data_IF_900991294051
#
_entry.id   IF_900991294051
#
_cell.length_a   1.000
_cell.length_b   1.000
_cell.length_c   1.000
_cell.angle_alpha   90.00
_cell.angle_beta   90.00
_cell.angle_gamma   90.00
#
_symmetry.space_group_name_H-M   'P 1'
#
loop_
_entity.id
_entity.type
_entity.pdbx_description
1 polymer ?
#
# COMPACT_ATOMS: atom_id res chain seq x y z
N UNK A 1 0.20 20.69 24.07
CA UNK A 1 -1.30 19.44 23.43
C UNK A 1 -1.02 18.44 23.18
N UNK A 2 -1.04 17.13 23.80
CA UNK A 2 -0.66 15.41 24.35
C UNK A 2 -1.06 14.94 22.73
N UNK A 3 -0.67 14.22 21.96
CA UNK A 3 -0.84 13.28 20.71
C UNK A 3 -1.20 11.97 21.55
N UNK A 4 -2.62 12.04 21.18
CA UNK A 4 -3.13 10.48 21.90
C UNK A 4 -2.13 9.42 20.69
N UNK A 5 -1.51 8.83 21.21
CA UNK A 5 -0.86 7.62 20.34
C UNK A 5 -1.77 6.52 20.59
N UNK A 6 -2.21 5.78 19.91
CA UNK A 6 -3.25 4.63 20.18
C UNK A 6 -2.00 3.26 19.92
N UNK A 7 -2.69 2.55 21.32
CA UNK A 7 -1.60 1.09 21.02
C UNK A 7 -2.16 0.59 20.43
N UNK A 8 -0.60 -0.43 19.54
CA UNK A 8 -0.87 -1.34 18.25
C UNK A 8 -2.09 -2.11 18.63
N UNK A 9 -2.85 -2.70 17.96
CA UNK A 9 -4.10 -3.51 17.51
C UNK A 9 -3.15 -4.89 17.25
N UNK A 10 -3.50 -5.80 18.75
CA UNK A 10 -2.96 -7.24 18.37
C UNK A 10 -3.84 -7.69 17.46
N UNK A 11 -3.25 -8.32 16.33
CA UNK A 11 -3.76 -9.06 15.32
C UNK A 11 -3.51 -10.64 15.92
N UNK A 12 -4.44 -11.60 15.63
CA UNK A 12 -4.22 -13.12 15.66
C UNK A 12 -3.44 -13.38 14.02
N UNK A 13 -2.70 -14.57 14.21
CA UNK A 13 -2.23 -15.23 12.86
C UNK A 13 -3.08 -15.59 12.19
N UNK A 14 -2.67 -15.59 10.65
CA UNK A 14 -4.04 -16.05 9.64
C UNK A 14 -4.36 -17.57 9.61
N UNK A 15 -5.10 -18.05 9.67
CA UNK A 15 -6.24 -19.73 9.43
C UNK A 15 -5.00 -20.59 8.61
N UNK A 16 -4.69 -21.33 8.85
CA UNK A 16 -3.57 -22.65 7.71
C UNK A 16 -4.32 -23.27 6.65
N UNK A 17 -3.73 -23.05 5.53
CA UNK A 17 -4.70 -23.76 3.91
C UNK A 17 -4.44 -25.04 4.20
N UNK A 18 -5.02 -25.77 4.28
CA UNK A 18 -5.41 -27.11 3.64
C UNK A 18 -5.16 -27.15 2.29
N UNK A 19 -4.12 -28.38 1.86
CA UNK A 19 -3.93 -28.98 1.23
C UNK A 19 -4.84 -29.85 0.41
N UNK A 20 -5.41 -29.42 -0.61
CA UNK A 20 -6.06 -30.35 -1.65
C UNK A 20 -5.11 -31.30 -2.43
N UNK A 21 -5.17 -32.74 -2.53
CA UNK A 21 -4.15 -33.48 -2.88
C UNK A 21 -5.55 -33.39 -4.42
N UNK A 22 -4.82 -34.11 -5.87
CA UNK A 22 -5.42 -33.92 -7.34
C UNK A 22 -5.73 -35.13 -7.27
N UNK A 23 -6.46 -35.85 -7.53
CA UNK A 23 -7.13 -37.16 -8.01
C UNK A 23 -6.52 -37.37 -9.65
N UNK A 24 -5.62 -38.37 -9.73
CA UNK A 24 -5.72 -38.45 -11.42
C UNK A 24 -7.24 -39.35 -12.08
N UNK A 25 -7.25 -39.18 -13.63
CA UNK A 25 -8.40 -39.85 -13.70
C UNK A 25 -7.34 -39.96 -15.38
N UNK A 26 -7.81 -41.35 -15.71
CA UNK A 26 -6.71 -42.23 -17.16
C UNK A 26 -7.64 -42.21 -17.82
N UNK A 27 -7.13 -42.34 -19.33
CA UNK A 27 -7.64 -42.99 -20.41
C UNK A 27 -8.58 -42.96 -20.98
N UNK A 28 -8.01 -42.66 -22.74
CA UNK A 28 -9.06 -43.45 -23.77
C UNK A 28 -8.14 -42.94 -25.01
N UNK A 29 -7.83 -43.90 -25.85
CA UNK A 29 -7.11 -44.33 -27.03
C UNK A 29 -8.17 -45.00 -27.84
N UNK A 30 -8.59 -44.17 -28.83
CA UNK A 30 -9.23 -44.36 -30.03
C UNK A 30 -8.40 -43.79 -31.18
N UNK A 31 -7.79 -44.94 -32.34
CA UNK A 31 -7.67 -44.65 -33.05
C UNK A 31 -8.66 -44.19 -34.33
N UNK A 32 -8.71 -43.85 -35.36
CA UNK A 32 -9.60 -44.41 -36.92
C UNK A 32 -8.32 -43.29 -38.16
N UNK A 33 -8.10 -44.10 -39.15
CA UNK A 33 -7.73 -44.25 -40.32
C UNK A 33 -8.41 -42.70 -41.31
N UNK A 34 -7.14 -42.12 -41.89
CA UNK A 34 -6.55 -41.29 -42.98
C UNK A 34 -7.79 -41.09 -43.93
N UNK A 35 -7.19 -39.49 -44.83
CA UNK A 35 -7.51 -38.79 -45.32
C UNK A 35 -6.20 -38.02 -46.18
N UNK A 36 -5.17 -38.54 -47.34
CA UNK A 36 -4.81 -37.58 -47.79
C UNK A 36 -5.31 -36.40 -48.01
N UNK A 37 -4.92 -35.12 -48.24
CA UNK A 37 -5.70 -34.37 -48.91
C UNK A 37 -3.67 -33.30 -48.77
N UNK A 38 -3.42 -32.92 -50.39
CA UNK A 38 -2.46 -32.16 -50.59
C UNK A 38 -2.35 -30.84 -50.48
N UNK A 39 -1.05 -31.25 -50.08
CA UNK A 39 -0.18 -30.06 -49.33
C UNK A 39 -0.04 -28.44 -50.34
N UNK A 40 -1.17 -27.41 -49.56
CA UNK A 40 -1.05 -26.28 -50.38
C UNK A 40 0.05 -25.45 -49.17
N UNK A 41 1.13 -24.87 -49.53
CA UNK A 41 2.40 -23.84 -49.16
C UNK A 41 1.93 -23.08 -48.00
N UNK A 42 1.81 -23.57 -46.61
CA UNK A 42 1.54 -23.26 -45.43
C UNK A 42 2.44 -21.69 -45.63
N UNK A 43 2.26 -20.53 -46.09
CA UNK A 43 2.39 -19.48 -45.44
C UNK A 43 2.78 -19.40 -43.94
N UNK A 44 3.69 -19.72 -43.50
CA UNK A 44 4.00 -19.10 -41.97
C UNK A 44 3.36 -17.92 -41.66
N UNK A 45 2.16 -17.81 -41.17
CA UNK A 45 2.13 -16.32 -40.68
C UNK A 45 2.96 -16.73 -39.45
N UNK A 46 3.88 -15.90 -39.62
CA UNK A 46 4.64 -15.14 -38.19
C UNK A 46 3.14 -14.88 -37.29
N UNK A 47 2.73 -15.12 -36.35
CA UNK A 47 1.82 -14.95 -35.14
C UNK A 47 2.80 -14.05 -34.57
N UNK A 48 2.67 -13.03 -34.86
CA UNK A 48 3.30 -11.92 -33.78
C UNK A 48 3.18 -12.81 -32.01
N UNK A 49 4.18 -13.15 -31.96
CA UNK A 49 4.17 -13.58 -30.18
C UNK A 49 3.59 -11.95 -29.58
N UNK A 50 2.30 -11.76 -28.96
CA UNK A 50 2.17 -10.82 -28.30
C UNK A 50 2.79 -10.70 -27.28
N UNK A 51 4.16 -10.17 -27.48
CA UNK A 51 4.53 -9.73 -26.08
C UNK A 51 4.26 -10.07 -24.66
N UNK A 52 4.87 -10.53 -24.18
CA UNK A 52 4.10 -11.13 -22.68
C UNK A 52 4.03 -10.10 -22.01
N UNK A 53 2.82 -9.44 -21.22
CA UNK A 53 3.29 -8.15 -20.59
C UNK A 53 4.05 -8.27 -19.35
N UNK A 54 4.84 -7.28 -19.55
CA UNK A 54 5.54 -6.95 -18.43
C UNK A 54 5.72 -6.69 -17.08
N UNK A 55 4.11 -6.02 -17.28
CA UNK A 55 3.45 -5.31 -15.98
C UNK A 55 2.96 -6.24 -15.10
N UNK A 56 2.85 -5.99 -13.69
CA UNK A 56 2.02 -6.93 -12.88
C UNK A 56 0.77 -7.18 -13.51
N UNK A 57 0.18 -8.80 -12.97
CA UNK A 57 -1.09 -9.38 -13.56
C UNK A 57 -2.13 -9.00 -12.79
N UNK A 58 -2.92 -9.26 -13.18
CA UNK A 58 -4.21 -9.32 -11.86
C UNK A 58 -4.99 -10.67 -11.95
N UNK A 59 -5.22 -10.95 -10.61
CA UNK A 59 -5.48 -12.18 -10.19
C UNK A 59 -7.22 -12.14 -10.13
N UNK A 60 -7.56 -12.89 -8.71
CA UNK A 60 -9.09 -12.96 -8.40
C UNK A 60 -9.20 -11.09 -7.62
N UNK A 61 -10.95 -10.65 -8.02
CA UNK A 61 -11.05 -9.55 -7.71
C UNK A 61 -12.05 -10.22 -6.20
N UNK A 62 -12.00 -9.29 -5.30
CA UNK A 62 -12.97 -9.27 -4.29
C UNK A 62 -13.64 -8.10 -4.08
N UNK A 63 -14.80 -8.00 -3.68
CA UNK A 63 -15.48 -6.75 -3.43
C UNK A 63 -15.31 -7.01 -1.64
N UNK A 64 -15.74 -5.88 -1.80
CA UNK A 64 -15.15 -5.55 0.08
C UNK A 64 -16.04 -4.15 0.28
N UNK A 65 -16.76 -3.90 1.48
CA UNK A 65 -17.56 -3.25 1.70
C UNK A 65 -16.30 -2.42 3.12
N UNK A 66 -15.95 -1.07 2.83
CA UNK A 66 -14.94 -0.15 3.78
C UNK A 66 -15.50 0.77 4.17
N UNK A 67 -16.03 1.23 5.73
CA UNK A 67 -16.37 2.06 6.32
C UNK A 67 -15.39 3.24 6.97
N UNK A 68 -15.58 4.73 6.67
CA UNK A 68 -14.55 5.51 7.27
C UNK A 68 -15.09 6.78 7.60
N UNK A 69 -14.79 7.21 9.00
CA UNK A 69 -15.04 8.44 9.23
C UNK A 69 -14.80 8.59 10.44
N UNK A 70 -15.89 9.50 11.43
CA UNK A 70 -15.75 9.69 12.66
C UNK A 70 -16.72 10.46 13.40
N UNK A 71 -16.93 10.05 14.67
CA UNK A 71 -18.07 10.49 15.32
C UNK A 71 -17.15 11.89 16.84
N UNK A 72 -17.96 12.62 16.79
CA UNK A 72 -17.46 13.64 17.50
C UNK A 72 -18.37 13.94 18.95
N UNK A 73 -18.23 14.03 20.13
CA UNK A 73 -18.68 14.26 21.25
C UNK A 73 -18.49 15.61 21.85
N UNK A 74 -19.46 16.32 21.99
CA UNK A 74 -19.18 17.72 23.08
C UNK A 74 -18.95 17.27 24.42
N UNK A 75 -18.21 16.74 25.41
CA UNK A 75 -18.35 15.83 26.12
C UNK A 75 -18.19 17.55 27.86
N UNK A 76 -17.34 18.12 27.45
CA UNK A 76 -16.28 19.16 28.05
C UNK A 76 -17.49 20.38 28.14
N UNK A 77 -18.38 20.44 27.47
CA UNK A 77 -18.82 21.98 27.12
C UNK A 77 -18.74 21.72 25.33
N UNK A 78 -19.52 23.41 24.98
CA UNK A 78 -20.12 23.46 23.44
C UNK A 78 -18.84 23.62 22.61
N UNK A 79 -18.48 22.93 21.75
CA UNK A 79 -17.12 23.13 20.49
C UNK A 79 -18.15 23.73 19.52
N UNK A 80 -16.87 24.57 18.94
CA UNK A 80 -16.71 25.65 17.89
C UNK A 80 -15.81 25.43 16.46
N UNK A 81 -16.28 25.28 15.25
CA UNK A 81 -15.39 25.59 14.58
C UNK A 81 -14.37 24.42 14.25
N UNK A 82 -15.39 22.87 14.28
CA UNK A 82 -14.50 21.26 14.34
C UNK A 82 -14.43 21.20 12.86
N UNK A 83 -13.02 21.22 12.46
CA UNK A 83 -12.67 20.69 11.36
C UNK A 83 -11.87 19.22 11.83
N UNK A 84 -11.94 18.47 10.85
CA UNK A 84 -11.58 17.26 10.58
C UNK A 84 -11.05 16.89 9.15
N UNK A 85 -10.07 15.97 9.26
CA UNK A 85 -9.55 15.03 8.13
C UNK A 85 -8.76 13.52 8.52
N UNK A 86 -9.37 13.10 7.23
CA UNK A 86 -8.90 11.63 7.52
C UNK A 86 -8.69 11.06 6.12
N UNK A 87 -7.72 10.11 6.12
CA UNK A 87 -7.92 9.55 4.91
C UNK A 87 -8.56 8.45 4.16
N UNK A 88 -9.22 8.22 2.70
CA UNK A 88 -10.43 7.50 2.60
C UNK A 88 -9.29 6.88 1.65
N UNK A 89 -10.05 5.58 1.07
CA UNK A 89 -9.52 4.77 -0.50
C UNK A 89 -9.35 5.64 -1.39
N UNK A 90 -8.67 5.33 -2.28
CA UNK A 90 -8.62 6.03 -3.56
C UNK A 90 -8.27 5.05 -4.65
N UNK A 91 -8.42 5.17 -5.69
CA UNK A 91 -8.56 4.64 -7.31
C UNK A 91 -6.93 4.99 -7.67
N UNK A 92 -6.58 3.08 -7.67
CA UNK A 92 -5.62 2.36 -8.15
C UNK A 92 -5.63 1.39 -9.39
N UNK A 93 -4.93 1.23 -10.04
CA UNK A 93 -4.74 0.21 -10.76
C UNK A 93 -5.36 -1.18 -10.41
N UNK A 94 -4.99 -1.79 -9.07
CA UNK A 94 -5.72 -2.79 -8.42
C UNK A 94 -7.23 -2.94 -7.94
N UNK A 95 -7.16 -1.57 -7.20
CA UNK A 95 -8.56 -1.03 -6.32
C UNK A 95 -9.16 0.10 -7.17
N UNK A 96 -10.63 -0.27 -7.10
CA UNK A 96 -11.68 0.45 -7.87
C UNK A 96 -12.78 1.02 -6.31
N UNK A 97 -13.03 1.94 -6.55
CA UNK A 97 -13.36 2.86 -5.38
C UNK A 97 -15.06 3.14 -5.54
N UNK A 98 -16.30 3.01 -5.02
CA UNK A 98 -17.06 3.41 -4.90
C UNK A 98 -18.05 3.76 -3.91
N UNK A 99 -18.08 5.22 -3.52
CA UNK A 99 -19.21 5.58 -2.44
C UNK A 99 -20.62 4.97 -2.20
N UNK A 100 -21.28 3.82 -1.91
CA UNK A 100 -22.23 3.36 -1.79
C UNK A 100 -23.48 3.50 -0.47
N UNK A 101 -22.82 4.40 0.66
CA UNK A 101 -23.70 5.28 1.47
C UNK A 101 -22.94 6.39 2.20
N UNK A 102 -24.00 7.32 2.69
CA UNK A 102 -23.30 8.24 3.67
C UNK A 102 -24.10 8.59 5.02
N UNK A 103 -23.41 8.41 5.79
CA UNK A 103 -23.93 8.68 7.45
C UNK A 103 -23.78 9.98 8.06
N UNK A 104 -24.52 10.93 7.28
CA UNK A 104 -23.75 11.74 8.04
C UNK A 104 -24.62 12.93 8.99
N UNK A 105 -24.61 13.46 9.77
CA UNK A 105 -25.86 14.14 10.76
C UNK A 105 -25.89 15.39 10.79
N UNK A 106 -27.11 16.43 11.05
CA UNK A 106 -27.21 17.77 10.16
C UNK A 106 -26.37 18.80 11.13
N UNK A 107 -25.79 18.36 11.95
CA UNK A 107 -24.11 19.32 12.62
C UNK A 107 -23.07 19.48 11.50
N UNK A 108 -23.13 18.75 10.91
CA UNK A 108 -21.86 18.63 9.94
C UNK A 108 -22.33 19.33 8.51
N UNK A 109 -22.37 20.33 8.21
CA UNK A 109 -21.83 21.66 7.37
C UNK A 109 -21.65 20.88 6.20
N UNK A 110 -20.86 20.26 6.51
CA UNK A 110 -19.29 20.34 4.78
C UNK A 110 -19.06 18.81 5.39
N UNK A 111 -19.10 18.06 4.16
CA UNK A 111 -18.27 17.22 3.84
C UNK A 111 -17.94 17.41 2.92
N UNK A 112 -16.61 17.12 2.12
CA UNK A 112 -15.85 16.94 0.73
C UNK A 112 -14.43 16.18 1.15
N UNK A 113 -14.10 15.85 -0.47
CA UNK A 113 -13.20 14.93 -0.58
C UNK A 113 -11.82 16.46 -1.38
N UNK A 114 -10.68 16.06 -1.20
CA UNK A 114 -9.46 17.05 -1.50
C UNK A 114 -8.10 15.80 -1.69
N UNK A 115 -7.90 16.03 -2.48
CA UNK A 115 -6.05 14.83 -3.13
C UNK A 115 -4.98 15.99 -2.22
N UNK A 116 -3.79 15.00 -1.74
CA UNK A 116 -3.33 15.80 -0.90
C UNK A 116 -1.86 16.01 -2.22
N UNK A 117 -0.84 16.69 -2.05
CA UNK A 117 0.09 16.45 -3.11
C UNK A 117 1.50 15.17 -2.24
N UNK A 118 1.67 14.11 -3.26
CA UNK A 118 1.55 13.22 -3.28
C UNK A 118 0.87 11.69 -3.51
N UNK A 119 -0.86 12.22 -3.42
CA UNK A 119 -1.58 11.36 -3.84
C UNK A 119 -2.58 10.63 -2.47
N UNK A 120 -2.21 11.17 -1.38
CA UNK A 120 -3.45 10.98 -0.72
C UNK A 120 -5.04 11.57 -0.71
N UNK A 121 -5.99 10.55 -1.15
CA UNK A 121 -7.44 11.61 -0.50
C UNK A 121 -8.07 10.82 0.56
N UNK A 122 -8.26 12.64 1.44
CA UNK A 122 -8.67 12.80 2.47
C UNK A 122 -10.19 13.26 2.39
N UNK A 123 -11.03 12.68 3.28
CA UNK A 123 -12.64 13.29 3.28
C UNK A 123 -12.08 14.16 4.46
N UNK A 124 -12.85 15.60 4.05
CA UNK A 124 -12.74 16.90 5.24
C UNK A 124 -14.53 17.05 5.65
N UNK A 125 -14.42 17.23 6.85
CA UNK A 125 -15.53 17.63 7.67
C UNK A 125 -15.65 18.73 8.29
N UNK A 126 -16.20 19.29 8.08
CA UNK A 126 -16.49 20.63 8.84
C UNK A 126 -17.94 20.72 9.68
N UNK A 127 -18.17 21.00 11.01
CA UNK A 127 -18.75 21.02 11.86
C UNK A 127 -18.56 22.29 12.81
N UNK A 128 -19.58 23.53 12.57
CA UNK A 128 -19.34 24.97 12.77
C UNK A 128 -19.74 24.78 14.48
N UNK A 129 -21.13 24.17 14.85
CA UNK A 129 -21.11 24.45 16.54
C UNK A 129 -21.63 22.96 16.83
N UNK A 130 -21.61 22.57 17.84
CA UNK A 130 -21.77 21.37 18.59
C UNK A 130 -22.13 21.69 19.62
N UNK A 131 -23.49 21.78 20.37
CA UNK A 131 -23.54 22.19 21.87
C UNK A 131 -23.21 20.95 22.87
N UNK A 132 -23.38 21.50 24.07
CA UNK A 132 -22.55 20.48 25.51
C UNK A 132 -23.37 19.45 25.15
N UNK A 133 -22.90 17.97 25.47
CA UNK A 133 -23.18 16.59 25.38
C UNK A 133 -24.19 16.17 24.42
N UNK A 134 -23.63 17.00 23.13
CA UNK A 134 -24.37 16.25 21.71
C UNK A 134 -23.30 15.96 20.59
N UNK A 135 -23.39 14.93 20.40
CA UNK A 135 -22.89 13.95 19.29
C UNK A 135 -23.05 14.66 17.97
N UNK A 136 -22.18 14.99 16.85
CA UNK A 136 -22.11 14.85 15.21
C UNK A 136 -21.34 13.11 14.68
N UNK A 137 -22.02 13.10 13.64
CA UNK A 137 -21.46 11.78 13.09
C UNK A 137 -21.25 12.07 11.37
N UNK A 138 -19.80 11.83 10.91
CA UNK A 138 -19.94 11.40 9.59
C UNK A 138 -19.09 10.57 9.08
N UNK A 139 -19.58 9.31 8.78
CA UNK A 139 -19.72 8.26 7.94
C UNK A 139 -19.77 7.89 6.89
N UNK A 140 -18.94 7.61 5.81
CA UNK A 140 -18.86 6.88 4.38
C UNK A 140 -18.34 5.38 4.27
N UNK A 141 -19.58 5.15 3.56
CA UNK A 141 -19.13 3.57 3.33
C UNK A 141 -19.23 3.31 1.74
N UNK A 142 -17.63 2.88 1.49
CA UNK A 142 -16.92 2.58 0.45
C UNK A 142 -16.93 1.16 -0.04
N UNK A 143 -17.79 1.06 -1.50
CA UNK A 143 -17.34 -0.41 -1.76
C UNK A 143 -16.26 -0.29 -2.37
N UNK A 144 -15.30 -1.05 -2.82
CA UNK A 144 -14.23 -1.79 -2.97
C UNK A 144 -13.96 -2.77 -4.02
N UNK A 145 -13.79 -2.47 -5.04
CA UNK A 145 -13.41 -3.97 -6.19
C UNK A 145 -11.35 -3.66 -5.92
N UNK A 146 -10.94 -4.68 -5.03
CA UNK A 146 -9.60 -4.84 -5.12
C UNK A 146 -9.12 -6.38 -5.40
N UNK A 147 -8.48 -6.41 -6.48
CA UNK A 147 -7.59 -7.11 -7.62
C UNK A 147 -6.37 -7.42 -6.52
N UNK A 148 -6.00 -9.27 -6.61
CA UNK A 148 -4.38 -9.65 -6.51
C UNK A 148 -3.92 -9.41 -7.34
N UNK A 149 -2.74 -9.17 -6.68
CA UNK A 149 -1.72 -8.48 -7.85
C UNK A 149 -1.00 -9.65 -8.30
N UNK A 150 -0.46 -10.42 -9.34
CA UNK A 150 0.58 -11.60 -9.47
C UNK A 150 1.52 -11.22 -10.33
N UNK A 151 2.43 -12.01 -10.41
CA UNK A 151 3.63 -11.78 -10.82
C UNK A 151 3.37 -11.80 -12.42
N UNK A 152 4.48 -11.07 -13.22
CA UNK A 152 4.23 -11.10 -14.77
C UNK A 152 5.26 -12.40 -15.10
N UNK A 153 4.54 -12.64 -16.03
CA UNK A 153 5.26 -14.35 -16.63
C UNK A 153 6.42 -13.86 -17.15
N UNK A 154 6.92 -12.65 -17.45
CA UNK A 154 8.59 -12.18 -18.28
C UNK A 154 9.14 -11.41 -17.44
N UNK A 155 9.82 -11.34 -16.57
CA UNK A 155 10.61 -10.91 -15.55
C UNK A 155 12.03 -10.02 -16.42
N UNK A 156 12.57 -11.16 -17.05
CA UNK A 156 14.26 -10.74 -17.64
C UNK A 156 14.66 -9.59 -18.33
N UNK A 157 13.44 -8.77 -19.23
CA UNK A 157 13.41 -7.73 -20.02
C UNK A 157 13.12 -6.54 -18.92
N UNK A 158 12.76 -6.50 -17.52
CA UNK A 158 13.02 -5.64 -16.55
C UNK A 158 13.96 -5.09 -16.13
N UNK A 159 14.39 -3.84 -15.73
CA UNK A 159 15.18 -2.62 -15.60
C UNK A 159 15.05 -1.38 -14.88
N UNK A 160 15.93 -0.84 -14.02
CA UNK A 160 16.06 -0.01 -13.28
C UNK A 160 16.00 1.55 -14.33
N UNK A 161 15.14 2.51 -14.08
CA UNK A 161 14.84 3.41 -14.68
C UNK A 161 16.45 3.86 -14.99
N UNK A 162 16.98 4.32 -15.98
CA UNK A 162 18.37 5.29 -16.00
C UNK A 162 17.97 6.89 -15.60
N UNK A 163 16.62 7.72 -16.17
CA UNK A 163 16.37 8.52 -16.14
C UNK A 163 14.75 8.81 -15.60
N UNK A 164 14.60 8.46 -14.33
CA UNK A 164 12.69 8.49 -14.22
C UNK A 164 12.68 9.96 -14.24
N UNK A 165 11.74 9.90 -14.35
CA UNK A 165 10.45 11.69 -14.44
C UNK A 165 10.71 11.86 -13.11
N UNK A 166 10.22 12.94 -12.70
CA UNK A 166 10.06 13.67 -11.82
C UNK A 166 8.98 13.37 -10.49
N UNK A 167 7.91 12.31 -11.00
CA UNK A 167 7.02 11.82 -10.10
C UNK A 167 7.72 10.63 -9.60
N UNK A 168 8.46 9.55 -10.52
CA UNK A 168 9.04 8.41 -9.91
C UNK A 168 10.16 8.83 -9.06
N UNK A 169 10.80 9.59 -9.45
CA UNK A 169 12.28 10.49 -9.04
C UNK A 169 12.08 10.80 -7.62
N UNK A 170 11.06 11.45 -7.08
CA UNK A 170 10.80 11.62 -5.60
C UNK A 170 10.44 10.43 -5.07
N UNK A 171 10.88 8.85 -5.62
CA UNK A 171 10.90 8.01 -4.43
C UNK A 171 12.01 7.00 -4.40
N UNK A 172 13.31 7.50 -4.75
CA UNK A 172 14.60 7.55 -4.35
C UNK A 172 15.28 8.42 -3.44
N UNK A 173 14.66 9.24 -2.40
CA UNK A 173 15.31 10.12 -1.85
C UNK A 173 15.11 10.11 -0.43
N UNK A 174 15.74 10.21 1.21
CA UNK A 174 15.37 9.85 2.15
C UNK A 174 14.03 10.40 2.45
N UNK A 175 13.40 9.37 3.46
CA UNK A 175 12.07 9.72 3.89
C UNK A 175 11.97 9.42 5.52
N UNK A 176 11.04 9.91 6.47
CA UNK A 176 11.10 9.44 8.19
C UNK A 176 10.80 8.27 7.85
N UNK A 177 11.77 7.52 8.56
CA UNK A 177 12.27 6.36 8.62
C UNK A 177 13.12 5.19 7.74
N UNK A 178 12.75 6.06 6.55
CA UNK A 178 13.82 5.76 5.59
C UNK A 178 14.51 5.78 5.36
N UNK A 179 15.92 5.47 6.09
CA UNK A 179 17.52 6.40 5.84
C UNK A 179 18.23 5.64 4.62
N UNK A 180 18.02 6.17 3.64
CA UNK A 180 18.61 5.86 2.44
C UNK A 180 19.98 6.33 1.99
N UNK A 181 20.52 7.39 3.10
CA UNK A 181 21.98 7.08 2.88
C UNK A 181 22.39 6.82 4.02
N UNK A 182 22.34 5.99 4.91
CA UNK A 182 23.12 5.46 6.26
C UNK A 182 23.95 4.17 5.39
N UNK A 183 24.85 4.50 5.92
CA UNK A 183 26.51 3.93 5.08
C UNK A 183 25.86 2.43 5.42
N UNK A 184 25.56 1.57 6.24
CA UNK A 184 25.08 0.37 6.50
C UNK A 184 24.28 -0.57 5.53
N UNK A 185 23.43 0.47 5.21
CA UNK A 185 22.13 0.31 4.32
C UNK A 185 22.74 0.22 3.40
N UNK A 186 23.59 1.35 2.44
CA UNK A 186 23.71 0.82 1.69
C UNK A 186 25.08 0.22 1.19
N UNK A 187 25.60 -0.13 2.43
CA UNK A 187 26.94 -1.09 2.21
C UNK A 187 26.05 -2.81 2.28
N UNK A 188 25.12 -2.98 3.01
CA UNK A 188 24.47 -3.94 2.51
C UNK A 188 23.28 -4.06 1.63
N UNK A 189 23.03 -3.00 1.16
CA UNK A 189 22.18 -3.10 -0.55
C UNK A 189 23.51 -3.53 -1.66
N UNK A 190 24.40 -2.92 -1.60
CA UNK A 190 25.39 -3.47 -2.36
C UNK A 190 26.02 -4.57 -2.27
N UNK A 191 25.94 -5.30 -1.51
CA UNK A 191 26.39 -6.57 -1.38
C UNK A 191 25.39 -7.05 -1.56
N UNK A 192 23.77 -7.30 -1.35
CA UNK A 192 22.80 -8.19 -1.74
C UNK A 192 22.94 -7.78 -3.51
N UNK A 193 23.08 -6.72 -4.17
CA UNK A 193 22.81 -6.46 -5.43
C UNK A 193 23.89 -7.42 -6.44
N UNK A 194 25.25 -7.27 -5.54
CA UNK A 194 26.08 -7.39 -6.48
C UNK A 194 25.83 -8.47 -7.55
N UNK A 195 26.65 -7.50 -8.62
CA UNK A 195 26.69 -8.43 -9.74
C UNK A 195 25.07 -9.02 -10.92
N UNK A 196 24.13 -8.51 -9.92
CA UNK A 196 22.48 -8.66 -10.67
C UNK A 196 22.74 -7.26 -10.86
N UNK A 197 21.12 -6.97 -11.67
CA UNK A 197 20.32 -5.96 -12.48
C UNK A 197 19.04 -5.93 -12.32
N UNK A 198 18.21 -5.51 -12.39
CA UNK A 198 16.49 -5.56 -12.48
C UNK A 198 16.02 -5.90 -11.44
N UNK A 199 15.50 -7.02 -12.06
CA UNK A 199 14.55 -8.00 -11.45
C UNK A 199 15.17 -8.36 -10.09
N UNK A 200 16.52 -9.39 -10.38
CA UNK A 200 16.83 -10.18 -9.91
C UNK A 200 17.71 -9.27 -9.02
N UNK A 201 18.36 -7.82 -8.98
CA UNK A 201 19.01 -7.31 -7.81
C UNK A 201 17.89 -6.71 -6.77
N UNK A 202 15.95 -6.69 -7.44
CA UNK A 202 15.47 -6.26 -6.23
C UNK A 202 15.00 -7.57 -5.31
N UNK A 203 14.58 -8.56 -6.10
CA UNK A 203 14.80 -9.92 -5.26
C UNK A 203 15.83 -9.96 -4.50
N UNK A 204 16.67 -10.19 -4.66
CA UNK A 204 18.02 -10.39 -3.56
C UNK A 204 18.13 -9.28 -2.61
N UNK A 205 17.71 -7.80 -2.80
CA UNK A 205 17.31 -7.34 -1.92
C UNK A 205 16.32 -7.23 -0.92
N UNK A 206 15.38 -7.88 -1.42
CA UNK A 206 14.33 -7.92 -0.69
C UNK A 206 13.94 -9.59 0.12
N UNK A 207 15.08 -10.52 -0.14
CA UNK A 207 15.60 -11.67 0.43
C UNK A 207 16.32 -11.60 1.61
N UNK A 208 17.26 -10.46 1.21
CA UNK A 208 18.14 -9.93 1.87
C UNK A 208 17.34 -9.21 3.78
N UNK A 209 16.54 -8.58 3.11
CA UNK A 209 15.85 -7.96 3.93
C UNK A 209 15.24 -8.70 5.34
N UNK A 210 14.56 -10.14 4.41
CA UNK A 210 13.97 -10.52 5.48
C UNK A 210 15.04 -12.07 5.92
N UNK A 211 15.80 -11.90 5.93
CA UNK A 211 17.35 -13.18 6.47
C UNK A 211 17.83 -12.15 7.65
N UNK A 212 17.98 -10.68 7.20
CA UNK A 212 18.77 -10.02 8.31
C UNK A 212 17.47 -9.30 9.62
N UNK A 213 16.69 -9.54 9.33
CA UNK A 213 15.38 -8.71 10.40
C UNK A 213 14.72 -9.90 10.82
N UNK A 214 14.53 -9.94 11.60
CA UNK A 214 13.40 -11.40 11.87
C UNK A 214 11.58 -10.24 12.47
N UNK A 215 10.71 -10.65 12.13
CA UNK A 215 9.62 -10.10 12.37
C UNK A 215 9.21 -9.49 14.17
N UNK A 216 8.90 -8.55 14.43
CA UNK A 216 8.86 -8.69 15.97
C UNK A 216 8.01 -7.49 16.07
N UNK A 217 6.38 -7.38 16.68
CA UNK A 217 5.71 -6.59 16.96
C UNK A 217 6.56 -5.43 17.75
N UNK A 218 7.05 -4.15 17.51
CA UNK A 218 7.37 -3.52 18.51
C UNK A 218 6.94 -1.79 18.11
N UNK A 219 7.72 -1.11 18.66
CA UNK A 219 7.66 0.36 19.09
C UNK A 219 8.13 0.99 17.74
N UNK A 220 7.89 1.60 16.59
CA UNK A 220 8.41 2.34 14.94
C UNK A 220 9.86 2.95 15.42
N UNK A 221 10.32 2.53 14.73
CA UNK A 221 12.30 2.68 14.82
C UNK A 221 12.95 3.27 13.66
N UNK A 222 12.57 2.90 12.27
CA UNK A 222 13.07 3.00 11.32
C UNK A 222 13.86 2.25 10.73
N UNK A 223 14.55 2.20 9.65
CA UNK A 223 15.52 1.29 8.64
C UNK A 223 16.41 0.89 9.61
N UNK A 224 17.19 2.09 9.87
CA UNK A 224 18.75 1.67 10.20
C UNK A 224 18.67 1.02 11.40
N UNK A 225 17.77 1.39 12.69
CA UNK A 225 17.41 0.73 13.69
C UNK A 225 17.16 -0.67 13.54
N UNK A 226 15.79 -1.03 12.66
CA UNK A 226 15.76 -2.05 12.60
C UNK A 226 16.89 -3.32 12.44
N UNK A 227 17.88 -2.91 11.21
CA UNK A 227 19.08 -3.27 10.47
C UNK A 227 19.95 -3.79 11.88
N UNK A 228 20.12 -2.38 12.66
CA UNK A 228 21.20 -2.87 14.08
C UNK A 228 20.48 -3.66 15.20
N UNK A 229 19.34 -3.54 15.38
CA UNK A 229 18.61 -4.23 16.57
C UNK A 229 18.16 -5.76 15.62
N UNK A 230 18.31 -6.04 14.52
CA UNK A 230 17.97 -7.75 13.89
C UNK A 230 16.57 -7.80 13.87
N UNK A 231 15.45 -6.68 14.28
CA UNK A 231 14.37 -6.99 14.94
C UNK A 231 13.21 -6.14 14.42
N UNK A 232 12.00 -5.94 13.88
CA UNK A 232 11.00 -5.09 13.63
C UNK A 232 9.91 -5.55 12.89
N UNK A 233 8.63 -4.84 12.70
CA UNK A 233 6.86 -5.01 12.82
C UNK A 233 7.15 -4.88 10.66
N UNK A 234 5.92 -4.82 10.75
CA UNK A 234 6.10 -4.83 9.02
C UNK A 234 6.24 -3.22 8.63
N UNK A 235 6.13 -2.15 9.28
CA UNK A 235 6.76 -0.47 8.59
C UNK A 235 8.49 -1.08 9.21
N UNK A 236 9.28 -1.27 9.49
CA UNK A 236 10.43 -1.92 9.92
C UNK A 236 10.89 -2.55 8.34
N UNK A 237 10.71 -3.59 8.41
CA UNK A 237 10.99 -4.20 6.95
C UNK A 237 10.69 -3.26 5.45
N UNK A 238 9.55 -2.86 5.91
CA UNK A 238 9.01 -2.16 4.35
C UNK A 238 9.92 -0.94 4.47
N UNK A 239 10.30 -0.56 5.77
CA UNK A 239 11.36 0.93 5.46
C UNK A 239 12.92 0.48 5.50
N UNK A 240 13.40 -0.67 5.86
CA UNK A 240 14.87 -1.26 5.27
C UNK A 240 14.58 -1.77 3.62
N UNK A 241 13.57 -2.62 3.28
CA UNK A 241 13.44 -2.89 1.89
C UNK A 241 13.66 -1.61 1.01
N UNK A 242 12.80 -0.12 1.15
CA UNK A 242 12.83 0.87 0.49
C UNK A 242 13.87 1.87 0.37
N UNK A 243 14.70 1.14 1.92
CA UNK A 243 16.03 2.55 2.44
C UNK A 243 17.17 1.55 1.07
N UNK A 244 17.29 0.07 1.10
CA UNK A 244 18.03 0.05 0.68
C UNK A 244 17.93 -0.59 -1.35
N UNK A 245 16.52 -0.42 -1.17
CA UNK A 245 16.32 -0.20 -2.91
C UNK A 245 16.83 1.30 -3.25
N UNK A 246 15.99 2.07 -2.64
CA UNK A 246 16.61 3.46 -2.93
C UNK A 246 17.91 3.82 -3.18
N UNK A 247 18.92 3.02 -2.14
CA UNK A 247 20.25 3.06 -2.39
C UNK A 247 20.91 2.43 -3.63
N UNK A 248 20.19 1.74 -3.85
CA UNK A 248 20.73 1.30 -5.21
C UNK A 248 19.91 1.15 -6.12
N UNK A 249 19.24 2.77 -6.50
CA UNK A 249 18.72 3.81 -7.49
C UNK A 249 17.25 3.30 -7.94
N UNK A 250 16.77 2.02 -7.27
CA UNK A 250 15.52 1.45 -7.40
C UNK A 250 14.49 2.45 -6.73
N UNK A 251 13.48 2.97 -7.51
CA UNK A 251 12.63 3.78 -7.04
C UNK A 251 11.48 2.82 -6.25
N UNK A 252 11.02 3.49 -4.93
CA UNK A 252 10.31 2.08 -4.16
C UNK A 252 9.72 2.83 -2.93
N UNK A 253 8.44 2.28 -2.78
CA UNK A 253 7.27 3.72 -1.55
C UNK A 253 6.91 1.93 -1.08
N UNK A 254 5.67 3.16 0.21
CA UNK A 254 5.63 2.36 0.78
C UNK A 254 3.91 1.99 0.50
N UNK A 255 3.29 1.14 0.37
CA UNK A 255 1.66 0.92 0.57
C UNK A 255 1.37 0.86 1.82
N UNK A 256 0.50 1.87 2.21
CA UNK A 256 -0.51 1.60 3.47
C UNK A 256 -1.93 1.41 3.22
N UNK A 257 -2.26 -0.14 4.14
CA UNK A 257 -3.54 -1.03 3.85
C UNK A 257 -4.24 -1.00 4.53
N UNK A 258 -5.28 -1.23 5.40
CA UNK A 258 -5.69 -1.54 7.03
C UNK A 258 -4.84 -2.76 7.44
N UNK A 259 -4.44 -1.49 8.92
CA UNK A 259 -3.61 -2.59 9.83
C UNK A 259 -2.25 -3.12 9.26
N UNK A 260 -1.96 -2.57 8.10
CA UNK A 260 -0.32 -2.83 7.81
C UNK A 260 -0.17 -2.64 6.56
N UNK A 261 1.34 -2.90 6.16
CA UNK A 261 2.00 -1.69 5.00
C UNK A 261 3.34 -2.79 4.56
N UNK A 262 3.28 -2.65 2.97
CA UNK A 262 4.28 -3.13 2.39
C UNK A 262 4.91 -2.41 1.17
N UNK A 263 5.88 -2.61 0.78
CA UNK A 263 6.79 -1.79 0.08
C UNK A 263 6.23 -2.10 -1.49
N UNK A 264 6.22 -1.36 -2.54
CA UNK A 264 6.37 -1.43 -3.82
C UNK A 264 7.65 -0.94 -4.38
N UNK A 265 8.08 -1.61 -5.60
CA UNK A 265 9.35 -0.87 -6.30
C UNK A 265 8.97 -0.67 -7.52
N UNK A 266 9.99 0.11 -8.17
CA UNK A 266 9.18 0.43 -9.98
C UNK A 266 10.24 0.22 -11.00
N UNK A 267 10.28 -0.95 -12.17
CA UNK A 267 11.34 -1.36 -12.89
C UNK A 267 10.33 -0.87 -14.05
N UNK A 268 11.40 -0.83 -15.45
CA UNK A 268 10.66 -0.29 -16.45
C UNK A 268 11.40 -1.69 -17.85
N UNK A 269 9.97 -1.91 -18.57
CA UNK A 269 10.80 -2.50 -19.70
C UNK A 269 11.82 -1.76 -20.55
N UNK A 270 11.84 -3.02 -22.21
CA UNK A 270 12.57 -2.58 -22.94
C UNK A 270 12.37 -1.33 -23.93
N UNK A 271 11.15 -1.14 -23.68
CA UNK A 271 10.35 0.05 -24.52
C UNK A 271 10.54 1.20 -23.82
N UNK A 272 10.58 1.13 -21.69
CA UNK A 272 10.87 2.48 -21.27
C UNK A 272 9.65 2.59 -20.34
N UNK A 273 8.27 1.26 -20.24
CA UNK A 273 7.01 1.75 -19.96
C UNK A 273 7.47 1.26 -18.67
N UNK A 274 6.62 1.44 -17.65
CA UNK A 274 7.15 1.58 -16.08
C UNK A 274 6.16 0.83 -15.40
N UNK A 275 6.43 -0.02 -14.63
CA UNK A 275 5.32 -0.34 -13.36
C UNK A 275 5.58 -0.78 -12.06
N UNK A 276 4.95 -0.53 -10.79
CA UNK A 276 5.19 -1.03 -9.56
C UNK A 276 4.92 -2.14 -9.51
N UNK A 277 5.07 -2.61 -8.41
CA UNK A 277 5.69 -4.13 -8.08
C UNK A 277 5.60 -4.31 -6.73
N UNK A 278 5.08 -4.84 -6.19
CA UNK A 278 4.62 -4.96 -4.68
C UNK A 278 5.68 -6.31 -4.11
N UNK A 279 6.00 -6.48 -2.99
CA UNK A 279 6.26 -7.34 -2.27
C UNK A 279 6.10 -7.31 -0.85
N UNK A 280 6.18 -8.68 -0.27
CA UNK A 280 5.97 -8.64 1.30
C UNK A 280 6.82 -8.75 2.16
N UNK A 281 7.29 -7.87 2.64
CA UNK A 281 8.12 -7.73 3.10
C UNK A 281 8.49 -8.47 4.88
N UNK A 282 6.53 -8.41 5.28
CA UNK A 282 6.79 -8.96 6.42
C UNK A 282 5.78 -10.37 6.10
N UNK A 283 5.56 -11.80 7.10
CA UNK A 283 5.22 -12.53 6.57
C UNK A 283 5.45 -14.05 5.36
N UNK A 284 4.46 -14.09 4.76
CA UNK A 284 4.93 -15.47 3.50
C UNK A 284 5.19 -14.73 2.81
N UNK A 285 6.16 -15.29 2.38
CA UNK A 285 6.81 -14.56 0.74
C UNK A 285 6.29 -14.50 -0.27
N UNK A 286 6.12 -13.42 -0.51
CA UNK A 286 5.45 -12.66 -1.91
C UNK A 286 6.23 -11.50 -2.37
N UNK A 287 7.09 -12.25 -3.71
CA UNK A 287 7.81 -10.92 -4.42
C UNK A 287 7.66 -10.58 -5.80
N UNK A 288 6.84 -9.81 -5.85
CA UNK A 288 6.48 -9.70 -7.29
C UNK A 288 4.55 -9.67 -7.24
N UNK A 289 4.54 -10.12 -6.32
CA UNK A 289 2.99 -10.00 -6.31
C UNK A 289 2.51 -9.53 -4.51
N UNK A 290 0.96 -9.47 -4.92
CA UNK A 290 0.58 -9.01 -3.34
C UNK A 290 -1.25 -9.98 -3.51
N UNK A 291 -1.13 -11.31 -2.72
CA UNK A 291 -2.26 -11.73 -2.43
C UNK A 291 -3.40 -11.45 -1.79
N UNK A 292 -2.77 -10.51 -0.54
CA UNK A 292 -3.69 -9.53 0.21
C UNK A 292 -4.52 -8.50 -0.70
N UNK A 293 -6.01 -8.53 -0.26
CA UNK A 293 -6.90 -7.84 -1.11
C UNK A 293 -7.22 -6.90 -0.10
N UNK A 294 -6.48 -6.44 1.25
CA UNK A 294 -7.13 -5.40 1.98
C UNK A 294 -7.27 -4.14 1.11
N UNK A 295 -7.90 -2.93 1.36
CA UNK A 295 -8.20 -1.76 1.25
C UNK A 295 -7.27 -1.01 1.44
N UNK A 296 -6.64 -0.48 0.08
CA UNK A 296 -5.02 0.39 -0.15
C UNK A 296 -5.61 1.85 0.02
N UNK A 297 -5.43 2.48 1.29
CA UNK A 297 -5.49 3.69 1.86
C UNK A 297 -4.92 5.24 1.27
N UNK A 298 -3.52 4.71 1.06
CA UNK A 298 -2.48 5.93 0.38
C UNK A 298 -1.04 4.88 -0.01
N UNK A 299 -0.38 5.64 -0.64
CA UNK A 299 0.94 5.04 -1.67
C UNK A 299 2.33 5.77 -1.36
N UNK A 300 2.71 5.99 -0.87
CA UNK A 300 4.44 6.83 -0.52
C UNK A 300 4.58 6.93 0.93
N UNK A 301 5.68 7.71 1.44
CA UNK A 301 6.06 7.60 2.67
C UNK A 301 6.95 9.38 2.77
N UNK A 302 6.22 10.15 2.08
CA UNK A 302 7.06 11.51 2.53
C UNK A 302 6.00 12.49 2.24
N UNK A 303 4.70 12.50 3.09
CA UNK A 303 3.45 13.14 2.75
C UNK A 303 3.70 14.73 2.98
N UNK A 304 3.00 15.60 2.17
CA UNK A 304 2.79 17.40 2.55
C UNK A 304 1.39 17.36 3.31
N UNK A 305 1.35 17.64 4.42
CA UNK A 305 -0.35 17.79 4.95
C UNK A 305 -0.55 19.51 5.47
N UNK A 306 -1.36 20.44 4.35
CA UNK A 306 -1.57 21.84 4.72
C UNK A 306 -1.98 21.83 6.40
N UNK A 307 -2.56 20.86 6.59
CA UNK A 307 -2.98 21.08 8.30
C UNK A 307 -2.36 20.79 9.30
N UNK A 308 -0.76 20.06 8.84
CA UNK A 308 0.69 20.05 9.26
C UNK A 308 1.60 20.85 8.93
N UNK A 309 1.78 21.80 8.59
CA UNK A 309 2.99 22.43 8.29
C UNK A 309 4.31 21.98 8.74
N UNK A 310 5.35 22.20 7.65
CA UNK A 310 6.72 21.97 8.39
C UNK A 310 6.97 20.56 8.48
N UNK A 311 6.41 19.78 8.49
CA UNK A 311 6.70 17.81 8.44
C UNK A 311 6.24 17.60 7.30
N UNK A 312 7.26 16.54 7.35
CA UNK A 312 7.36 15.28 6.36
C UNK A 312 6.87 14.11 6.85
N UNK A 313 5.59 13.40 6.15
CA UNK A 313 4.97 12.82 6.83
C UNK A 313 4.89 10.80 6.29
N UNK A 314 5.45 10.14 6.99
CA UNK A 314 5.15 9.13 6.58
C UNK A 314 4.13 8.03 5.75
N UNK A 315 3.01 8.69 6.87
CA UNK A 315 1.81 8.64 7.06
C UNK A 315 0.91 9.55 7.11
N UNK A 316 0.08 9.78 6.38
CA UNK A 316 -1.34 10.99 6.14
C UNK A 316 -2.36 10.30 6.96
N UNK A 317 -2.40 10.85 8.96
CA UNK A 317 -3.23 10.47 9.85
C UNK A 317 -4.53 10.90 10.12
N UNK A 318 -5.36 10.71 11.08
CA UNK A 318 -6.52 11.82 11.16
C UNK A 318 -6.02 12.71 11.92
N UNK A 319 -6.94 14.18 11.37
CA UNK A 319 -6.76 15.18 12.23
C UNK A 319 -8.01 15.62 12.41
N UNK A 320 -8.22 16.20 13.69
CA UNK A 320 -9.04 16.86 14.69
C UNK A 320 -8.55 18.51 15.06
N UNK A 321 -9.34 19.21 14.61
CA UNK A 321 -9.21 20.71 15.57
C UNK A 321 -10.20 21.78 15.47
N UNK A 322 -10.32 21.85 16.69
CA UNK A 322 -11.54 23.15 16.87
C UNK A 322 -11.34 24.41 18.44
N UNK A 323 -12.55 24.87 18.32
CA UNK A 323 -11.88 25.70 20.16
C UNK A 323 -13.11 24.86 20.90
N UNK A 324 -12.87 24.92 22.30
CA UNK A 324 -13.80 24.76 23.07
C UNK A 324 -13.75 25.81 24.07
N UNK A 325 -14.77 26.23 24.90
CA UNK A 325 -14.78 27.29 26.08
C UNK A 325 -14.16 27.12 26.95
N UNK A 326 -12.91 27.97 27.22
CA UNK A 326 -12.33 28.08 28.34
C UNK A 326 -12.79 27.51 29.62
N UNK A 327 -11.80 25.93 29.93
CA UNK A 327 -12.15 25.38 31.49
C UNK A 327 -13.42 23.92 31.02
N UNK A 328 -13.10 24.29 29.27
CA UNK A 328 -14.03 22.71 29.09
C UNK A 328 -13.16 21.81 28.90
N UNK A 329 -13.42 20.71 28.68
CA UNK A 329 -12.37 19.63 27.90
C UNK A 329 -12.82 19.35 26.31
N UNK A 330 -11.64 18.90 25.75
CA UNK A 330 -11.43 18.47 24.31
C UNK A 330 -12.41 17.84 23.96
N UNK A 331 -12.99 17.94 22.70
CA UNK A 331 -13.91 17.03 22.24
C UNK A 331 -13.65 15.30 22.13
N UNK A 332 -14.54 15.04 22.59
CA UNK A 332 -13.97 12.99 22.33
C UNK A 332 -14.25 13.20 20.95
N UNK A 333 -13.50 12.01 20.39
CA UNK A 333 -13.48 11.64 18.83
C UNK A 333 -13.43 10.38 18.78
N UNK A 334 -14.04 9.73 18.43
CA UNK A 334 -14.10 8.08 17.65
C UNK A 334 -14.06 7.98 16.12
N UNK A 335 -12.43 7.86 15.69
CA UNK A 335 -12.38 7.28 14.11
C UNK A 335 -12.56 5.65 14.00
N UNK A 336 -13.83 6.03 12.92
CA UNK A 336 -14.33 5.20 11.91
C UNK A 336 -13.48 4.40 11.26
N UNK A 337 -13.21 2.84 11.33
CA UNK A 337 -12.41 2.30 10.36
C UNK A 337 -12.80 0.88 10.63
N UNK A 338 -13.48 0.25 9.80
CA UNK A 338 -14.57 -1.07 9.68
C UNK A 338 -14.45 -1.77 8.40
N UNK A 339 -14.28 -3.20 8.37
CA UNK A 339 -14.50 -3.70 7.16
C UNK A 339 -13.47 -4.23 6.29
N UNK A 340 -13.70 -4.84 5.46
CA UNK A 340 -12.23 -5.56 4.82
C UNK A 340 -12.97 -6.89 4.41
#
# INVERSE_FOLDING_TARGET
>A
MPTQTREPLHMPPPPGLSVIRPHHATIGLLALLGAAVAAAPARAQFLDATAAAAGPGRGDVRTLKYKVGLVVTAEGGPCTGLYATLPVPDEWPEQKVRIVAEDVSPAVRNLRYRTLPGGVKQMVVEIPELPAGKQARAVVTFELERAAIVVPDDTAGLRIPEKPDRAIKAHLGTSPYIETRDPKIAALAKTAGKGLDGWRKVEAIYDTVRDKVEYRNGELKGARRALADGWGDCEELTCLFIAMARAEGIPARTVWVEGHCYPEFYLVDATGQGWWFPCQAAGTRAFGAMPDQLPILQKGDNFRDPDRPGKSLRYVSEFLKGATVKGAGDPQVEWIREGG
#
